data_IF_706813657343
#
_entry.id   IF_706813657343
#
_cell.length_a   1.000
_cell.length_b   1.000
_cell.length_c   1.000
_cell.angle_alpha   90.00
_cell.angle_beta   90.00
_cell.angle_gamma   90.00
#
_symmetry.space_group_name_H-M   'P 1'
#
loop_
_entity.id
_entity.type
_entity.pdbx_description
1 polymer ?
#
# COMPACT_ATOMS: atom_id res chain seq x y z
N UNK A 1 26.53 -1.78 23.98
CA UNK A 1 25.85 -1.90 22.73
C UNK A 1 24.27 -2.60 23.08
N UNK A 2 23.02 -1.88 22.58
CA UNK A 2 22.08 -2.63 23.45
C UNK A 2 21.63 -3.41 22.04
N UNK A 3 21.13 -4.56 22.31
CA UNK A 3 21.32 -5.99 21.29
C UNK A 3 19.97 -5.85 20.66
N UNK A 4 18.81 -4.84 20.82
CA UNK A 4 17.90 -5.11 20.30
C UNK A 4 17.66 -4.79 18.83
N UNK A 5 17.09 -6.12 17.78
CA UNK A 5 17.03 -5.38 16.39
C UNK A 5 15.54 -4.95 16.74
N UNK A 6 15.25 -3.80 15.93
CA UNK A 6 13.70 -3.04 15.56
C UNK A 6 13.10 -3.95 14.76
N UNK A 7 11.79 -3.56 15.28
CA UNK A 7 10.68 -4.32 14.08
C UNK A 7 10.92 -3.78 12.85
N UNK A 8 9.75 -4.61 12.29
CA UNK A 8 9.72 -3.65 10.65
C UNK A 8 9.24 -2.02 10.73
N UNK A 9 8.41 -1.78 11.06
CA UNK A 9 8.00 -0.19 11.19
C UNK A 9 8.61 0.73 12.10
N UNK A 10 9.60 0.06 13.08
CA UNK A 10 10.24 1.00 14.18
C UNK A 10 11.50 1.91 13.11
N UNK A 11 12.37 1.27 12.12
CA UNK A 11 13.58 1.74 11.44
C UNK A 11 13.30 3.38 10.82
N UNK A 12 11.55 3.67 10.30
CA UNK A 12 11.51 4.70 9.55
C UNK A 12 11.23 5.59 10.80
N UNK A 13 10.40 5.53 12.21
CA UNK A 13 10.07 6.32 13.13
C UNK A 13 11.75 6.37 13.67
N UNK A 14 12.33 5.52 14.00
CA UNK A 14 13.46 6.05 14.46
C UNK A 14 14.51 7.08 13.19
N UNK A 15 14.51 6.50 12.58
CA UNK A 15 15.32 8.28 11.31
C UNK A 15 14.28 9.44 11.82
N UNK A 16 13.09 9.43 11.75
CA UNK A 16 12.51 10.46 11.62
C UNK A 16 12.84 11.43 13.45
N UNK A 17 12.87 10.40 13.73
CA UNK A 17 12.93 10.89 15.66
C UNK A 17 14.28 11.56 16.07
N UNK A 18 15.16 11.04 15.39
CA UNK A 18 16.72 11.15 15.65
C UNK A 18 16.89 12.55 15.27
N UNK A 19 16.53 13.33 14.86
CA UNK A 19 16.18 14.72 14.78
C UNK A 19 15.75 15.44 15.70
N UNK A 20 14.75 14.92 16.80
CA UNK A 20 14.50 15.55 17.72
C UNK A 20 15.72 15.17 19.22
N UNK A 21 15.74 16.14 20.13
CA UNK A 21 16.08 15.69 21.72
C UNK A 21 14.54 15.45 22.51
N UNK A 22 14.53 14.12 22.78
CA UNK A 22 13.24 13.79 22.99
C UNK A 22 13.44 12.16 24.05
N UNK A 23 12.79 11.81 25.25
CA UNK A 23 12.75 11.02 26.00
C UNK A 23 11.59 9.97 25.80
N UNK A 24 11.95 8.92 25.25
CA UNK A 24 10.50 7.86 25.26
C UNK A 24 10.28 7.40 26.66
N UNK A 25 8.88 7.55 27.39
CA UNK A 25 8.48 7.30 28.94
C UNK A 25 7.33 6.45 28.38
N UNK A 26 6.70 5.21 28.77
CA UNK A 26 5.66 4.43 28.96
C UNK A 26 4.56 5.50 29.96
N UNK A 27 3.55 5.61 29.53
CA UNK A 27 2.35 6.07 30.36
C UNK A 27 1.37 5.61 30.15
N UNK A 28 0.63 4.76 31.34
CA UNK A 28 -0.31 3.79 31.50
C UNK A 28 -1.60 4.51 30.91
N UNK A 29 -2.70 4.02 30.57
CA UNK A 29 -3.60 3.94 29.46
C UNK A 29 -4.58 5.40 30.54
N UNK A 30 -4.73 5.07 31.77
CA UNK A 30 -5.39 6.08 32.68
C UNK A 30 -5.22 7.47 32.32
N UNK A 31 -3.82 7.73 32.21
CA UNK A 31 -3.07 8.85 32.13
C UNK A 31 -2.67 9.32 30.90
N UNK A 32 -3.41 8.74 29.58
CA UNK A 32 -2.60 8.68 28.44
C UNK A 32 -4.63 9.54 27.64
N UNK A 33 -5.33 9.92 28.73
CA UNK A 33 -6.60 10.22 28.54
C UNK A 33 -6.42 11.00 27.54
N UNK A 34 -5.90 12.15 27.23
CA UNK A 34 -6.20 12.90 26.17
C UNK A 34 -5.87 12.54 24.48
N UNK A 35 -4.40 12.10 24.94
CA UNK A 35 -4.22 11.28 23.27
C UNK A 35 -5.35 9.80 22.96
N UNK A 36 -5.60 9.49 24.10
CA UNK A 36 -6.89 8.19 23.81
C UNK A 36 -8.27 8.83 23.38
N UNK A 37 -8.69 9.93 23.67
CA UNK A 37 -9.90 11.11 23.60
C UNK A 37 -9.43 11.43 21.92
N UNK A 38 -8.09 11.77 21.80
CA UNK A 38 -7.82 12.24 19.95
C UNK A 38 -7.85 11.28 19.06
N UNK A 39 -7.83 9.83 19.89
CA UNK A 39 -7.60 8.87 18.70
C UNK A 39 -8.89 8.03 18.09
N UNK A 40 -9.97 8.49 19.16
CA UNK A 40 -11.11 7.81 18.68
C UNK A 40 -12.16 9.33 18.55
N UNK A 41 -11.54 10.21 17.75
CA UNK A 41 -12.18 11.54 17.30
C UNK A 41 -13.02 10.85 15.87
N UNK A 42 -14.13 10.99 16.04
CA UNK A 42 -14.95 9.82 14.49
C UNK A 42 -15.11 10.99 13.95
N UNK A 43 -14.51 12.83 13.83
CA UNK A 43 -14.46 13.76 12.90
C UNK A 43 -12.89 13.85 11.83
N UNK A 44 -12.35 12.63 12.43
CA UNK A 44 -11.03 13.05 12.10
C UNK A 44 -10.30 11.63 10.88
N UNK A 45 -11.20 10.34 12.04
CA UNK A 45 -11.16 9.03 11.45
C UNK A 45 -12.24 8.40 10.70
N UNK A 46 -11.87 7.54 9.56
CA UNK A 46 -13.00 7.60 8.25
C UNK A 46 -13.48 6.39 9.65
N UNK A 47 -15.10 5.79 8.88
CA UNK A 47 -15.74 4.81 9.43
C UNK A 47 -15.14 3.99 8.18
N UNK A 48 -15.60 2.81 8.41
CA UNK A 48 -15.44 1.79 7.81
C UNK A 48 -15.80 1.54 6.59
N UNK A 49 -14.91 1.34 5.76
CA UNK A 49 -15.08 1.68 4.12
C UNK A 49 -15.49 2.64 3.51
N UNK A 50 -14.98 3.93 4.29
CA UNK A 50 -14.69 5.25 3.96
C UNK A 50 -13.28 5.99 3.73
N UNK A 51 -12.78 6.31 2.90
CA UNK A 51 -10.92 6.66 2.63
C UNK A 51 -11.04 7.97 3.88
N UNK A 52 -9.52 7.80 4.21
CA UNK A 52 -9.13 8.56 5.07
C UNK A 52 -9.00 10.33 4.44
N UNK A 53 -8.65 10.15 3.33
CA UNK A 53 -8.36 11.36 2.86
C UNK A 53 -9.87 12.45 2.83
N UNK A 54 -11.28 11.70 2.44
CA UNK A 54 -12.40 12.26 2.82
C UNK A 54 -12.69 13.11 3.59
N UNK A 55 -11.83 12.46 4.86
CA UNK A 55 -12.53 12.95 6.38
C UNK A 55 -11.53 13.81 6.81
N UNK A 56 -9.81 13.56 6.77
CA UNK A 56 -9.23 14.49 6.66
C UNK A 56 -8.10 14.62 6.00
N UNK A 57 -8.75 16.04 4.85
CA UNK A 57 -7.67 15.80 3.33
C UNK A 57 -6.37 16.68 4.18
N UNK A 58 -6.42 17.15 4.98
CA UNK A 58 -5.32 18.24 5.72
C UNK A 58 -4.20 17.10 5.98
N UNK A 59 -4.43 16.18 6.19
CA UNK A 59 -3.48 14.99 6.88
C UNK A 59 -3.33 14.09 5.80
N UNK A 60 -3.28 14.55 4.41
CA UNK A 60 -3.00 13.88 3.47
C UNK A 60 -0.96 13.96 3.88
N UNK A 61 -0.15 13.48 3.87
CA UNK A 61 0.82 13.57 3.96
C UNK A 61 1.16 12.38 2.69
N UNK A 62 1.66 12.67 1.51
CA UNK A 62 2.27 11.72 0.74
C UNK A 62 3.94 11.36 1.07
N UNK A 63 4.17 9.79 1.00
CA UNK A 63 5.20 9.60 1.46
C UNK A 63 5.94 10.10 0.38
N UNK A 64 5.95 10.15 -0.62
CA UNK A 64 6.39 10.73 -1.69
C UNK A 64 5.81 12.27 -2.20
N UNK A 65 6.66 13.14 -1.60
CA UNK A 65 5.80 14.65 -2.34
C UNK A 65 6.02 14.48 -3.99
N UNK A 66 4.89 15.52 -4.55
CA UNK A 66 4.95 15.16 -5.85
C UNK A 66 6.12 16.37 -6.30
N UNK A 67 6.87 17.01 -5.47
CA UNK A 67 8.26 17.45 -6.03
C UNK A 67 9.06 16.85 -6.18
N UNK A 68 9.04 15.47 -5.22
CA UNK A 68 10.09 14.91 -5.58
C UNK A 68 10.07 14.03 -6.67
N UNK A 69 8.65 13.35 -6.90
CA UNK A 69 8.69 13.22 -8.50
C UNK A 69 9.24 13.44 -9.93
N UNK A 70 9.56 14.67 -9.49
CA UNK A 70 10.26 15.13 -10.62
C UNK A 70 11.91 15.09 -10.45
N UNK A 71 12.53 15.09 -9.55
CA UNK A 71 13.57 14.68 -9.04
C UNK A 71 14.33 13.17 -8.93
N UNK A 72 13.51 12.71 -8.81
CA UNK A 72 13.74 11.20 -8.47
C UNK A 72 13.72 10.24 -9.72
N UNK A 73 14.86 9.92 -10.09
CA UNK A 73 15.09 8.08 -11.28
C UNK A 73 14.56 7.45 -9.91
N UNK A 74 13.43 7.35 -10.44
CA UNK A 74 12.44 5.79 -9.78
C UNK A 74 12.47 5.50 -11.19
N UNK A 75 12.77 4.52 -10.78
CA UNK A 75 12.18 3.33 -11.94
C UNK A 75 10.73 3.69 -12.58
N UNK A 76 10.42 4.67 -13.18
CA UNK A 76 8.96 4.67 -13.92
C UNK A 76 9.17 3.38 -14.97
N UNK A 77 8.25 2.41 -14.27
CA UNK A 77 7.91 1.02 -15.03
C UNK A 77 6.80 2.07 -16.08
N UNK A 78 7.29 2.58 -17.28
CA UNK A 78 6.20 3.06 -18.09
C UNK A 78 5.63 2.43 -18.25
N UNK A 79 4.30 2.09 -17.31
CA UNK A 79 3.40 1.22 -17.98
C UNK A 79 2.70 2.10 -18.93
N UNK A 80 2.96 2.13 -20.12
CA UNK A 80 2.09 2.60 -21.24
C UNK A 80 1.14 1.83 -21.37
N UNK A 81 -0.26 2.07 -20.67
CA UNK A 81 -1.69 1.22 -20.81
C UNK A 81 -2.09 1.66 -22.45
N UNK A 82 -1.49 0.77 -23.16
CA UNK A 82 -2.07 0.67 -24.43
C UNK A 82 -3.27 0.92 -24.63
N UNK A 83 -4.39 1.34 -24.81
CA UNK A 83 -5.36 1.15 -24.65
C UNK A 83 -5.64 -0.06 -25.83
N UNK A 84 -4.90 -0.37 -26.90
CA UNK A 84 -5.22 -1.58 -27.61
C UNK A 84 -4.65 -3.01 -26.82
N UNK A 85 -3.75 -2.84 -25.69
CA UNK A 85 -2.72 -3.90 -25.14
C UNK A 85 -3.95 -5.22 -24.53
N UNK A 86 -5.05 -4.70 -24.54
CA UNK A 86 -6.44 -5.82 -24.28
C UNK A 86 -6.33 -6.63 -25.47
N UNK A 87 -6.47 -6.20 -26.35
CA UNK A 87 -6.78 -6.49 -27.77
C UNK A 87 -5.77 -7.45 -28.48
N UNK A 88 -4.74 -6.89 -28.12
CA UNK A 88 -3.42 -7.49 -28.59
C UNK A 88 -3.63 -9.20 -27.36
N UNK A 89 -3.81 -8.87 -26.59
CA UNK A 89 -3.36 -10.15 -25.49
C UNK A 89 -4.62 -10.88 -26.09
N UNK A 90 -5.79 -10.68 -26.64
CA UNK A 90 -6.59 -11.37 -26.98
C UNK A 90 -6.27 -12.17 -28.11
N UNK A 91 -5.82 -11.60 -29.18
CA UNK A 91 -5.59 -12.06 -30.32
C UNK A 91 -4.23 -13.19 -30.38
N UNK A 92 -3.04 -12.61 -29.55
CA UNK A 92 -2.55 -13.70 -28.86
C UNK A 92 -2.73 -14.94 -28.06
N UNK A 93 -3.29 -14.89 -26.99
CA UNK A 93 -3.81 -16.09 -26.63
C UNK A 93 -4.54 -16.70 -27.08
N UNK A 94 -5.12 -16.52 -28.29
CA UNK A 94 -6.21 -17.23 -29.33
C UNK A 94 -5.12 -18.11 -29.75
N UNK A 95 -3.86 -17.52 -30.05
CA UNK A 95 -2.89 -18.54 -30.28
C UNK A 95 -2.39 -19.88 -30.07
N UNK A 96 -1.74 -19.54 -28.54
CA UNK A 96 -1.30 -20.31 -27.97
C UNK A 96 -2.16 -21.88 -27.37
N UNK A 97 -1.64 -22.89 -27.71
CA UNK A 97 -1.73 -24.02 -27.85
C UNK A 97 -2.29 -24.47 -26.32
N UNK A 98 -1.71 -23.91 -25.23
CA UNK A 98 -2.37 -24.40 -23.72
C UNK A 98 -3.65 -24.31 -23.70
N UNK A 99 -3.70 -22.77 -23.75
CA UNK A 99 -5.11 -21.77 -23.35
C UNK A 99 -6.37 -23.05 -24.13
N UNK A 100 -5.80 -23.30 -25.48
CA UNK A 100 -7.03 -23.69 -26.16
C UNK A 100 -7.37 -25.31 -25.75
N UNK A 101 -6.11 -26.31 -24.96
CA UNK A 101 -6.21 -27.39 -24.71
C UNK A 101 -6.99 -26.98 -23.28
N UNK A 102 -6.69 -26.11 -22.42
CA UNK A 102 -7.40 -25.59 -21.08
C UNK A 102 -9.19 -25.35 -21.46
N UNK A 103 -9.77 -24.95 -22.71
CA UNK A 103 -10.74 -24.72 -22.99
C UNK A 103 -11.55 -26.37 -23.61
N UNK A 104 -10.55 -27.05 -24.30
CA UNK A 104 -11.18 -27.97 -24.51
C UNK A 104 -11.23 -29.08 -23.41
N UNK A 105 -10.67 -29.47 -22.31
CA UNK A 105 -10.51 -29.66 -21.29
C UNK A 105 -12.08 -29.32 -20.30
N UNK A 106 -12.34 -28.13 -20.44
CA UNK A 106 -13.41 -27.42 -19.32
C UNK A 106 -14.34 -27.56 -20.39
N UNK A 107 -14.47 -28.09 -21.96
CA UNK A 107 -15.65 -27.72 -22.77
C UNK A 107 -16.53 -29.75 -22.46
N UNK A 108 -15.09 -30.30 -21.87
CA UNK A 108 -15.63 -32.40 -21.49
C UNK A 108 -15.83 -32.26 -20.62
N UNK A 109 -15.44 -31.37 -19.12
CA UNK A 109 -16.10 -31.09 -17.74
C UNK A 109 -14.64 -31.74 -17.22
N UNK A 110 -13.79 -31.75 -17.31
CA UNK A 110 -12.48 -32.50 -17.04
C UNK A 110 -11.72 -31.61 -16.06
N UNK A 111 -11.15 -31.91 -14.82
CA UNK A 111 -10.67 -30.98 -14.24
C UNK A 111 -9.42 -30.47 -14.63
N UNK A 112 -9.24 -29.29 -14.78
CA UNK A 112 -7.84 -28.46 -15.32
C UNK A 112 -6.78 -28.77 -14.50
N UNK A 113 -5.57 -29.66 -15.16
CA UNK A 113 -4.47 -29.95 -14.53
C UNK A 113 -3.53 -29.06 -14.90
N UNK A 114 -2.74 -27.93 -14.44
CA UNK A 114 -1.83 -27.01 -14.96
C UNK A 114 -0.61 -27.88 -15.02
#
# INVERSE_FOLDING_TARGET
>A
MSSKVLTLHQPRWAEFLFEFHFTITYHPGRLATLADALSHRDDVYPERGVDFISKNPHNFHQVIKQDVIQESRFFAINVEIFSDLVDKIKKEVWKDKDYREILKQLARGESVTV
#
